data_IF_241791835506
#
_entry.id   IF_241791835506
#
_cell.length_a   1.000
_cell.length_b   1.000
_cell.length_c   1.000
_cell.angle_alpha   90.00
_cell.angle_beta   90.00
_cell.angle_gamma   90.00
#
_symmetry.space_group_name_H-M   'P 1'
#
loop_
_entity.id
_entity.type
_entity.pdbx_description
1 polymer ?
#
# COMPACT_ATOMS: atom_id res chain seq x y z
N UNK A 1 27.32 37.45 20.00
CA UNK A 1 27.60 36.81 21.69
C UNK A 1 26.50 36.22 22.52
N UNK A 2 26.33 34.94 22.40
CA UNK A 2 26.69 33.78 22.51
C UNK A 2 25.70 32.87 22.98
N UNK A 3 25.95 31.43 21.70
CA UNK A 3 25.76 30.43 22.29
C UNK A 3 24.67 29.56 23.48
N UNK A 4 23.91 28.14 23.25
CA UNK A 4 24.33 27.13 24.28
C UNK A 4 22.72 26.76 24.28
N UNK A 5 22.49 25.98 24.80
CA UNK A 5 22.96 24.47 24.17
C UNK A 5 21.94 23.68 24.12
N UNK A 6 22.03 22.66 23.39
CA UNK A 6 20.71 21.27 23.13
C UNK A 6 21.55 20.16 23.52
N UNK A 7 21.05 19.71 24.96
CA UNK A 7 21.71 18.29 25.25
C UNK A 7 20.82 17.18 24.90
N UNK A 8 21.19 16.23 24.12
CA UNK A 8 20.63 15.01 23.99
C UNK A 8 21.41 13.58 24.85
N UNK A 9 20.90 12.90 25.70
CA UNK A 9 21.58 12.36 26.40
C UNK A 9 20.14 11.01 26.58
N UNK A 10 20.38 10.12 25.65
CA UNK A 10 19.62 8.35 25.73
C UNK A 10 20.22 7.54 25.56
N UNK A 11 21.02 6.70 26.44
CA UNK A 11 21.76 5.55 26.52
C UNK A 11 20.75 4.84 26.61
N UNK A 12 21.05 3.44 26.36
CA UNK A 12 20.87 2.01 26.75
C UNK A 12 20.84 1.15 25.78
N UNK A 13 21.20 -0.09 25.65
CA UNK A 13 21.69 -1.25 26.61
C UNK A 13 22.36 -2.67 25.71
N UNK A 14 23.16 -2.81 25.95
CA UNK A 14 23.87 -4.05 25.43
C UNK A 14 24.68 -4.95 26.10
N UNK A 15 24.26 -6.61 25.48
CA UNK A 15 24.48 -7.55 26.59
C UNK A 15 24.20 -9.03 25.40
N UNK A 16 25.19 -9.33 25.40
CA UNK A 16 25.21 -11.00 24.59
C UNK A 16 26.09 -11.64 24.58
N UNK A 17 27.72 -11.70 25.02
CA UNK A 17 28.57 -12.83 24.41
C UNK A 17 28.67 -14.19 25.84
N UNK A 18 27.77 -15.04 25.60
CA UNK A 18 28.04 -16.27 26.29
C UNK A 18 29.01 -16.99 26.41
N UNK A 19 29.74 -17.12 27.31
CA UNK A 19 30.67 -17.97 28.42
C UNK A 19 30.23 -18.94 29.06
N UNK A 20 30.88 -19.99 28.92
CA UNK A 20 30.38 -21.39 29.92
C UNK A 20 31.00 -21.98 30.04
N UNK A 21 32.39 -22.37 30.78
CA UNK A 21 33.08 -22.90 31.71
C UNK A 21 34.09 -23.40 31.28
N UNK A 22 35.19 -22.31 31.73
CA UNK A 22 36.65 -23.19 31.85
C UNK A 22 37.05 -24.10 33.25
N UNK A 23 37.42 -25.31 33.46
CA UNK A 23 38.10 -26.20 34.33
C UNK A 23 39.49 -25.78 34.09
N UNK A 24 40.02 -25.81 35.33
CA UNK A 24 41.65 -25.89 34.77
C UNK A 24 42.20 -26.78 34.22
N UNK A 25 43.25 -26.61 33.78
CA UNK A 25 45.01 -26.91 34.15
C UNK A 25 45.63 -26.50 33.35
N UNK A 26 47.38 -26.27 34.14
CA UNK A 26 48.33 -26.78 33.67
C UNK A 26 49.05 -26.12 31.79
N UNK A 27 49.88 -25.57 32.06
CA UNK A 27 51.20 -26.69 31.33
C UNK A 27 51.93 -25.86 30.24
N UNK A 28 53.07 -25.28 30.16
CA UNK A 28 54.31 -25.25 29.15
C UNK A 28 53.68 -25.76 27.88
N UNK A 29 54.53 -25.38 26.64
CA UNK A 29 55.33 -25.90 25.52
C UNK A 29 54.59 -25.19 24.38
N UNK A 30 55.66 -24.58 23.71
CA UNK A 30 55.50 -24.58 22.51
C UNK A 30 56.27 -25.96 21.70
N UNK A 31 55.84 -26.32 20.21
CA UNK A 31 56.32 -25.46 19.42
C UNK A 31 55.94 -25.89 17.88
N UNK A 32 56.46 -25.25 17.14
CA UNK A 32 55.95 -24.94 15.84
C UNK A 32 54.84 -25.64 15.00
N UNK A 33 54.13 -25.32 14.06
CA UNK A 33 53.59 -26.02 12.83
C UNK A 33 53.01 -24.60 11.57
N UNK A 34 53.71 -24.78 10.49
CA UNK A 34 53.84 -24.57 9.29
C UNK A 34 52.68 -23.98 8.72
N UNK A 35 52.84 -22.17 8.20
CA UNK A 35 52.41 -21.45 7.71
C UNK A 35 51.26 -21.84 6.78
N UNK A 36 49.93 -22.46 6.48
CA UNK A 36 49.25 -22.76 5.24
C UNK A 36 48.78 -21.05 4.58
N UNK A 37 48.31 -21.57 3.31
CA UNK A 37 48.26 -20.25 2.28
C UNK A 37 47.70 -19.18 2.90
N UNK A 38 47.30 -17.98 2.92
CA UNK A 38 46.79 -16.95 2.51
C UNK A 38 45.95 -16.88 1.16
N UNK A 39 44.46 -16.37 1.72
CA UNK A 39 43.78 -15.99 0.47
C UNK A 39 44.34 -15.01 -0.33
N UNK A 40 44.15 -15.01 -1.98
CA UNK A 40 44.51 -14.18 -2.05
C UNK A 40 43.37 -13.24 -2.47
N UNK A 41 42.85 -12.22 -2.27
CA UNK A 41 41.81 -11.36 -2.77
C UNK A 41 42.29 -11.19 -4.52
N UNK A 42 41.31 -11.46 -5.34
CA UNK A 42 41.14 -10.96 -6.44
C UNK A 42 40.06 -10.02 -7.13
N UNK A 43 40.57 -8.74 -7.32
CA UNK A 43 39.76 -7.54 -7.27
C UNK A 43 38.95 -7.71 -9.02
N UNK A 44 37.87 -8.16 -9.12
CA UNK A 44 36.93 -7.70 -10.39
C UNK A 44 36.28 -7.27 -10.44
N UNK A 45 36.97 -6.04 -11.49
CA UNK A 45 36.57 -5.11 -12.24
C UNK A 45 35.26 -5.25 -12.91
N UNK A 46 34.15 -4.85 -12.81
CA UNK A 46 33.33 -4.69 -13.33
C UNK A 46 32.74 -4.25 -14.84
N UNK A 47 32.98 -4.12 -15.82
CA UNK A 47 32.84 -3.34 -16.99
C UNK A 47 31.09 -3.11 -16.95
N UNK A 48 31.31 -1.20 -16.94
CA UNK A 48 29.81 -0.67 -17.38
C UNK A 48 29.33 -1.35 -18.97
N UNK A 49 28.23 -1.95 -18.40
CA UNK A 49 27.37 -2.05 -19.77
C UNK A 49 26.84 -1.06 -20.13
N UNK A 50 26.74 0.01 -21.69
CA UNK A 50 26.28 0.43 -21.85
C UNK A 50 24.37 0.45 -21.67
N UNK A 51 23.92 1.49 -21.20
CA UNK A 51 22.44 1.78 -20.97
C UNK A 51 21.81 1.70 -22.58
N UNK A 52 21.17 0.70 -22.82
CA UNK A 52 20.24 0.50 -23.92
C UNK A 52 19.00 1.61 -24.02
N UNK A 53 19.18 2.34 -25.04
CA UNK A 53 18.09 3.35 -25.46
C UNK A 53 16.88 2.87 -25.44
N UNK A 54 15.84 3.35 -24.92
CA UNK A 54 14.32 2.56 -25.46
C UNK A 54 13.70 2.67 -26.09
N UNK A 55 13.51 1.70 -27.19
CA UNK A 55 12.96 1.74 -28.70
C UNK A 55 11.53 2.62 -28.47
N UNK A 56 11.16 2.81 -29.56
CA UNK A 56 9.61 3.46 -29.91
C UNK A 56 8.88 2.70 -29.48
N UNK A 57 8.08 3.21 -28.85
CA UNK A 57 6.75 2.01 -28.09
C UNK A 57 5.18 2.99 -29.43
N UNK A 58 5.02 2.13 -30.00
CA UNK A 58 3.74 2.27 -30.74
C UNK A 58 2.61 2.51 -30.45
N UNK A 59 2.17 3.67 -30.07
CA UNK A 59 1.24 4.59 -28.83
C UNK A 59 -0.21 4.19 -29.92
N UNK A 60 -1.22 3.61 -29.94
CA UNK A 60 -2.46 3.85 -30.82
C UNK A 60 -3.00 4.88 -29.99
N UNK A 61 -3.72 6.16 -30.86
CA UNK A 61 -4.75 6.83 -30.01
C UNK A 61 -5.88 6.53 -30.34
N UNK A 62 -6.88 5.85 -29.60
CA UNK A 62 -7.95 5.57 -30.11
C UNK A 62 -8.90 7.03 -29.61
N UNK A 63 -9.45 7.66 -30.77
CA UNK A 63 -10.19 8.85 -30.39
C UNK A 63 -11.45 8.29 -30.29
N UNK A 64 -11.33 8.34 -29.18
CA UNK A 64 -13.08 8.35 -28.72
C UNK A 64 -14.01 9.93 -28.53
N UNK A 65 -14.50 9.97 -29.73
CA UNK A 65 -15.54 11.42 -30.10
C UNK A 65 -16.44 11.49 -28.67
N UNK A 66 -16.22 12.23 -27.56
CA UNK A 66 -16.63 12.59 -26.61
C UNK A 66 -18.35 12.80 -27.09
N UNK A 67 -19.34 11.94 -26.77
CA UNK A 67 -21.01 12.16 -26.84
C UNK A 67 -20.80 13.05 -25.61
N UNK A 68 -21.36 14.54 -26.25
CA UNK A 68 -22.24 15.58 -25.89
C UNK A 68 -22.92 14.71 -24.23
N UNK A 69 -22.49 15.09 -23.02
CA UNK A 69 -22.95 14.59 -21.87
C UNK A 69 -23.89 15.69 -21.44
N UNK A 70 -24.95 15.06 -21.80
CA UNK A 70 -26.33 15.84 -21.49
C UNK A 70 -26.17 15.52 -19.64
N UNK A 71 -26.54 16.80 -18.59
CA UNK A 71 -25.99 16.55 -17.08
C UNK A 71 -27.08 15.89 -16.89
N UNK A 72 -26.74 14.84 -17.32
CA UNK A 72 -28.28 14.09 -16.18
C UNK A 72 -27.84 14.31 -14.46
N UNK A 73 -29.12 15.13 -13.93
CA UNK A 73 -28.43 14.84 -12.61
C UNK A 73 -27.97 13.59 -11.61
N UNK A 74 -27.75 13.53 -10.63
CA UNK A 74 -26.88 12.38 -9.43
C UNK A 74 -28.05 11.08 -9.91
N UNK A 75 -27.03 10.00 -10.43
CA UNK A 75 -27.88 8.92 -10.85
C UNK A 75 -28.83 7.81 -9.28
N UNK A 76 -29.48 7.41 -9.47
CA UNK A 76 -30.47 6.02 -8.40
C UNK A 76 -29.39 5.09 -8.46
N UNK A 77 -28.89 5.01 -9.51
CA UNK A 77 -28.12 3.36 -9.75
C UNK A 77 -26.71 3.42 -10.47
N UNK A 78 -25.79 2.37 -10.41
CA UNK A 78 -24.73 2.84 -10.59
C UNK A 78 -23.41 1.18 -9.98
N UNK A 79 -22.27 1.30 -11.31
CA UNK A 79 -21.50 0.10 -11.32
C UNK A 79 -21.23 -0.44 -9.75
N UNK A 80 -20.64 -1.22 -9.50
CA UNK A 80 -20.29 -2.02 -8.34
C UNK A 80 -18.80 -1.97 -8.18
N UNK A 81 -18.14 -1.23 -8.93
CA UNK A 81 -16.53 -0.34 -8.80
C UNK A 81 -16.95 1.19 -9.71
N UNK A 82 -16.14 1.73 -8.64
CA UNK A 82 -15.90 3.40 -9.21
C UNK A 82 -15.61 3.89 -7.37
N UNK A 83 -15.54 5.29 -7.50
CA UNK A 83 -15.57 6.20 -6.68
C UNK A 83 -16.79 7.39 -7.09
N UNK A 84 -17.37 7.79 -5.52
CA UNK A 84 -18.34 9.08 -6.40
C UNK A 84 -18.75 9.51 -4.87
N UNK A 85 -19.35 11.00 -5.40
CA UNK A 85 -19.37 11.98 -4.62
C UNK A 85 -20.71 12.01 -4.25
N UNK A 86 -21.66 11.78 -3.08
CA UNK A 86 -22.72 11.62 -2.93
C UNK A 86 -23.73 13.39 -2.76
N UNK A 87 -24.62 12.89 -3.92
CA UNK A 87 -25.58 14.86 -4.19
C UNK A 87 -24.40 14.92 -5.38
N UNK A 88 -23.16 14.84 -6.30
CA UNK A 88 -23.30 15.06 -7.51
C UNK A 88 -23.65 13.92 -8.35
N UNK A 89 -22.77 12.61 -8.20
CA UNK A 89 -22.40 11.79 -9.09
C UNK A 89 -23.63 11.23 -8.82
N UNK A 90 -24.16 10.45 -7.59
CA UNK A 90 -24.88 9.56 -6.94
C UNK A 90 -26.00 10.39 -6.50
N UNK A 91 -26.91 9.79 -5.67
CA UNK A 91 -28.29 10.81 -5.27
C UNK A 91 -28.00 10.32 -3.13
N UNK A 92 -28.36 11.47 -2.85
CA UNK A 92 -28.00 10.69 -0.95
C UNK A 92 -29.14 9.72 -0.96
N UNK A 93 -29.09 8.68 -0.10
CA UNK A 93 -30.29 7.73 -0.11
C UNK A 93 -29.30 6.53 0.41
N UNK A 94 -30.48 4.99 0.57
CA UNK A 94 -30.08 3.87 1.45
C UNK A 94 -29.79 3.08 -0.51
N UNK A 95 -28.98 2.34 -0.37
CA UNK A 95 -28.79 1.37 -1.65
C UNK A 95 -28.60 -0.10 -1.73
N UNK A 96 -29.14 -1.04 -2.29
CA UNK A 96 -28.63 -2.15 -2.14
C UNK A 96 -27.80 -2.58 -3.20
N UNK A 97 -27.13 -3.98 -2.88
CA UNK A 97 -26.29 -4.63 -3.91
C UNK A 97 -26.69 -6.33 -3.60
N UNK A 98 -26.58 -7.05 -4.74
CA UNK A 98 -26.57 -8.34 -5.06
C UNK A 98 -25.40 -9.11 -3.98
N UNK A 99 -24.55 -8.46 -4.23
CA UNK A 99 -23.25 -8.65 -3.30
C UNK A 99 -21.85 -8.61 -4.38
N UNK A 100 -20.94 -9.61 -3.75
CA UNK A 100 -19.51 -9.67 -4.94
C UNK A 100 -20.16 -9.95 -5.98
N UNK A 101 -19.39 -9.38 -7.14
CA UNK A 101 -19.28 -9.59 -8.52
C UNK A 101 -18.38 -10.20 -9.06
N UNK A 102 -18.52 -11.85 -8.87
CA UNK A 102 -17.38 -12.92 -8.74
C UNK A 102 -16.82 -13.57 -7.61
N UNK A 103 -15.81 -13.92 -7.71
CA UNK A 103 -15.42 -15.18 -6.74
C UNK A 103 -14.66 -14.75 -5.42
N UNK A 104 -14.58 -13.04 -5.54
CA UNK A 104 -14.36 -12.24 -4.69
C UNK A 104 -14.67 -11.50 -3.65
N UNK A 105 -14.73 -11.25 -2.42
CA UNK A 105 -15.66 -10.06 -1.65
C UNK A 105 -15.96 -8.69 -2.50
N UNK A 106 -16.80 -8.34 -2.00
CA UNK A 106 -17.34 -6.99 -2.38
C UNK A 106 -17.11 -6.00 -1.57
N UNK A 107 -15.71 -4.64 -1.34
CA UNK A 107 -15.80 -3.77 -0.53
C UNK A 107 -16.37 -2.88 -1.10
N UNK A 108 -17.20 -2.07 0.30
CA UNK A 108 -17.08 -0.67 -0.06
C UNK A 108 -17.04 0.23 0.89
N UNK A 109 -17.04 1.69 0.83
CA UNK A 109 -16.33 2.68 2.05
C UNK A 109 -17.30 3.88 1.97
N UNK A 110 -17.46 4.46 2.89
CA UNK A 110 -17.98 6.19 2.94
C UNK A 110 -17.14 6.95 3.56
N UNK A 111 -16.50 8.15 3.22
CA UNK A 111 -15.18 8.65 3.38
C UNK A 111 -15.72 9.91 3.21
N UNK A 112 -15.63 11.05 4.64
CA UNK A 112 -15.24 12.59 4.80
C UNK A 112 -14.90 13.28 3.47
N UNK A 113 -13.80 12.88 3.09
CA UNK A 113 -13.06 13.62 1.85
C UNK A 113 -12.53 12.28 1.20
N UNK A 114 -11.91 12.65 0.01
CA UNK A 114 -10.98 11.89 -1.41
C UNK A 114 -9.89 11.89 -1.01
N UNK A 115 -9.16 11.99 0.28
CA UNK A 115 -7.74 12.03 0.58
C UNK A 115 -7.15 9.94 0.36
N UNK A 116 -8.20 9.16 0.84
CA UNK A 116 -7.83 7.52 0.55
C UNK A 116 -7.13 7.28 2.04
N UNK A 117 -6.95 8.20 2.97
CA UNK A 117 -6.64 8.36 4.54
C UNK A 117 -7.36 7.29 5.04
N UNK A 118 -6.60 6.10 6.22
CA UNK A 118 -7.78 5.88 6.84
C UNK A 118 -8.45 6.84 8.10
N UNK A 119 -8.08 8.28 8.04
CA UNK A 119 -9.04 8.48 9.23
C UNK A 119 -10.59 9.35 8.44
N UNK A 120 -10.13 9.19 7.02
CA UNK A 120 -11.33 9.92 6.15
C UNK A 120 -12.16 8.85 6.14
N UNK A 121 -12.34 7.58 6.55
CA UNK A 121 -13.34 6.96 6.48
C UNK A 121 -13.93 6.73 7.65
N UNK A 122 -15.46 7.06 7.26
CA UNK A 122 -16.42 6.94 7.98
C UNK A 122 -17.28 5.34 8.17
N UNK A 123 -17.40 4.90 7.32
CA UNK A 123 -17.56 2.98 7.47
C UNK A 123 -17.60 2.64 6.01
N UNK A 124 -17.09 1.61 6.43
CA UNK A 124 -16.42 0.54 5.15
C UNK A 124 -16.88 -0.71 5.52
N UNK A 125 -17.12 -2.14 4.89
CA UNK A 125 -17.06 -3.17 4.91
C UNK A 125 -16.74 -3.98 3.69
N UNK A 126 -16.85 -5.42 3.87
CA UNK A 126 -16.43 -6.49 2.75
C UNK A 126 -17.62 -7.50 3.09
N UNK A 127 -18.57 -7.40 1.69
CA UNK A 127 -19.87 -8.00 1.81
C UNK A 127 -19.34 -9.75 1.15
N UNK A 128 -19.83 -10.62 1.38
CA UNK A 128 -20.10 -11.80 1.06
C UNK A 128 -21.24 -12.31 0.08
N UNK A 129 -22.03 -11.14 -0.57
CA UNK A 129 -23.75 -11.33 -0.43
C UNK A 129 -24.44 -9.88 -0.55
N UNK A 130 -25.80 -9.90 -0.60
CA UNK A 130 -26.39 -8.91 -0.11
C UNK A 130 -25.96 -8.12 0.26
N UNK A 131 -26.20 -6.55 0.51
CA UNK A 131 -25.73 -5.75 1.21
C UNK A 131 -26.62 -4.50 1.00
N UNK A 132 -26.55 -3.75 1.87
CA UNK A 132 -26.92 -1.99 1.61
C UNK A 132 -26.24 -1.07 2.40
N UNK A 133 -26.45 -0.09 1.80
CA UNK A 133 -25.63 1.21 2.85
C UNK A 133 -26.34 2.50 2.38
N UNK A 134 -26.38 3.24 3.82
CA UNK A 134 -26.67 4.53 3.33
C UNK A 134 -25.85 5.63 3.01
N UNK A 135 -25.86 6.48 1.94
CA UNK A 135 -25.42 7.62 1.64
C UNK A 135 -25.67 8.78 1.59
N UNK A 136 -24.98 9.68 2.92
CA UNK A 136 -25.36 10.66 2.98
C UNK A 136 -24.56 11.86 1.95
N UNK A 137 -25.20 12.94 1.86
CA UNK A 137 -24.69 14.15 0.60
C UNK A 137 -23.64 14.87 1.65
N UNK A 138 -22.77 14.88 0.51
CA UNK A 138 -21.22 15.10 0.60
C UNK A 138 -20.33 14.32 1.09
N UNK A 139 -20.53 12.93 1.32
CA UNK A 139 -19.61 11.94 1.60
C UNK A 139 -19.38 11.69 -0.14
N UNK A 140 -18.11 10.78 0.46
CA UNK A 140 -17.27 10.06 -0.70
C UNK A 140 -18.05 8.76 -0.80
N UNK A 141 -18.66 7.98 -1.54
CA UNK A 141 -18.78 6.17 -1.42
C UNK A 141 -17.64 5.44 -2.58
N UNK A 142 -16.82 4.57 -2.31
CA UNK A 142 -16.09 3.88 -3.17
C UNK A 142 -16.44 2.66 -3.01
N UNK A 143 -16.41 1.65 -3.91
CA UNK A 143 -17.01 0.31 -4.26
C UNK A 143 -15.98 -0.35 -5.28
N UNK A 144 -15.92 -1.53 -4.78
CA UNK A 144 -15.07 -2.62 -6.01
C UNK A 144 -15.75 -4.12 -5.68
N UNK A 145 -15.55 -4.87 -6.95
CA UNK A 145 -16.21 -6.06 -6.59
C UNK A 145 -17.22 -6.17 -6.58
N UNK A 146 -18.17 -5.19 -6.25
CA UNK A 146 -19.87 -5.54 -5.93
C UNK A 146 -20.74 -5.60 -7.56
N UNK A 147 -21.82 -5.94 -7.58
CA UNK A 147 -22.97 -6.15 -8.57
C UNK A 147 -23.36 -4.53 -7.86
N UNK A 148 -24.52 -4.17 -9.33
CA UNK A 148 -24.84 -2.79 -9.42
C UNK A 148 -25.39 -2.38 -8.10
N UNK A 149 -25.02 -1.38 -7.87
CA UNK A 149 -25.82 -0.69 -6.68
C UNK A 149 -26.85 0.25 -7.06
N UNK A 150 -28.20 -0.21 -6.54
CA UNK A 150 -29.13 0.71 -6.95
C UNK A 150 -30.27 0.91 -5.69
N UNK A 151 -30.42 2.40 -5.97
CA UNK A 151 -31.10 3.07 -4.57
C UNK A 151 -32.53 2.64 -4.31
N UNK A 152 -32.96 2.58 -2.78
CA UNK A 152 -34.27 2.00 -2.15
C UNK A 152 -34.98 3.25 -0.92
N UNK A 153 -36.19 3.63 -2.17
CA UNK A 153 -36.94 4.66 -1.39
C UNK A 153 -36.87 5.34 -2.51
#
# INVERSE_FOLDING_TARGET
MKYGAVALVSLFVGVGIGNSDGSADSGKGAPDAKAAPQPTVTVTRTAEAGDPEPAPTVTKTVTAKPKKTQESGPADSFSGEGEYVVGEDIKAGTYKTAGPDGGFGCYWERAKNASGEFDAIIANNNLQGPGRVTLNQGEYFKTNRCQEWKRVG
#
